data_IF_949697539500
#
_entry.id   IF_949697539500
#
_cell.length_a   1.000
_cell.length_b   1.000
_cell.length_c   1.000
_cell.angle_alpha   90.00
_cell.angle_beta   90.00
_cell.angle_gamma   90.00
#
_symmetry.space_group_name_H-M   'P 1'
#
loop_
_entity.id
_entity.type
_entity.pdbx_description
1 polymer ?
#
# COMPACT_ATOMS: atom_id res chain seq x y z
N UNK A 1 -31.18 -23.78 52.37
CA UNK A 1 -30.11 -24.52 51.59
C UNK A 1 -30.03 -24.22 50.10
N UNK A 2 -29.66 -23.55 49.21
CA UNK A 2 -29.79 -22.91 48.14
C UNK A 2 -28.54 -23.35 47.06
N UNK A 3 -29.06 -24.77 46.27
CA UNK A 3 -28.34 -25.06 44.92
C UNK A 3 -28.04 -24.51 44.41
N UNK A 4 -26.54 -24.05 44.27
CA UNK A 4 -25.29 -23.01 42.82
C UNK A 4 -25.76 -24.52 41.74
N UNK A 5 -26.22 -24.11 41.01
CA UNK A 5 -26.41 -24.89 39.29
C UNK A 5 -24.48 -24.21 39.01
N UNK A 6 -24.13 -25.29 38.25
CA UNK A 6 -22.44 -25.19 37.96
C UNK A 6 -22.86 -24.91 36.47
N UNK A 7 -21.92 -23.25 36.20
CA UNK A 7 -21.43 -22.51 35.02
C UNK A 7 -20.59 -23.62 33.83
N UNK A 8 -21.47 -23.93 32.95
CA UNK A 8 -20.53 -24.56 31.94
C UNK A 8 -19.62 -23.66 31.54
N UNK A 9 -18.17 -23.80 31.37
CA UNK A 9 -17.50 -23.81 30.51
C UNK A 9 -17.69 -23.74 29.20
N UNK A 10 -17.16 -22.27 28.65
CA UNK A 10 -16.96 -22.12 27.16
C UNK A 10 -16.05 -22.80 26.64
N UNK A 11 -16.14 -23.97 25.76
CA UNK A 11 -15.26 -24.35 24.85
C UNK A 11 -14.89 -23.08 23.75
N UNK A 12 -13.59 -23.08 23.84
CA UNK A 12 -12.49 -21.81 22.65
C UNK A 12 -12.69 -22.54 21.69
N UNK A 13 -13.19 -21.94 20.49
CA UNK A 13 -12.88 -22.40 19.60
C UNK A 13 -11.39 -21.95 19.05
N UNK A 14 -10.65 -23.15 18.68
CA UNK A 14 -9.49 -22.89 18.22
C UNK A 14 -9.06 -21.93 17.00
N UNK A 15 -8.23 -20.92 17.05
CA UNK A 15 -8.23 -20.25 16.22
C UNK A 15 -7.31 -20.83 15.05
N UNK A 16 -7.78 -20.34 13.45
CA UNK A 16 -7.48 -20.86 12.75
C UNK A 16 -6.34 -20.42 12.08
N UNK A 17 -5.25 -21.18 12.20
CA UNK A 17 -4.01 -20.65 11.56
C UNK A 17 -4.40 -20.28 9.68
N UNK A 18 -4.00 -18.78 9.59
CA UNK A 18 -4.12 -17.76 8.37
C UNK A 18 -3.88 -19.13 7.46
N UNK A 19 -4.31 -18.73 6.29
CA UNK A 19 -3.99 -19.94 5.37
C UNK A 19 -2.82 -19.04 4.24
N UNK A 20 -1.91 -19.50 3.66
CA UNK A 20 -0.39 -19.05 3.29
C UNK A 20 -0.79 -18.43 2.00
N UNK A 21 -0.81 -16.78 1.78
CA UNK A 21 -1.13 -16.21 0.79
C UNK A 21 -1.36 -16.95 -0.91
N UNK A 22 -1.75 -17.38 -1.71
CA UNK A 22 -1.23 -17.86 -3.14
C UNK A 22 -0.36 -17.47 -3.33
N UNK A 23 0.86 -18.16 -4.12
CA UNK A 23 1.91 -17.66 -4.44
C UNK A 23 1.51 -16.93 -6.13
N UNK A 24 1.51 -15.78 -5.98
CA UNK A 24 1.19 -15.38 -7.60
C UNK A 24 2.45 -15.35 -8.37
N UNK A 25 2.40 -16.25 -9.93
CA UNK A 25 3.65 -16.12 -10.67
C UNK A 25 4.06 -14.45 -10.47
N UNK A 26 5.20 -14.15 -10.25
CA UNK A 26 6.01 -12.77 -10.72
C UNK A 26 5.82 -12.47 -12.20
N UNK A 27 5.25 -11.19 -12.12
CA UNK A 27 5.75 -10.86 -13.71
C UNK A 27 7.31 -10.26 -14.01
N UNK A 28 7.78 -10.82 -15.44
CA UNK A 28 8.94 -10.42 -15.88
C UNK A 28 9.55 -8.87 -15.29
N UNK A 29 10.76 -9.19 -14.64
CA UNK A 29 11.60 -8.02 -13.72
C UNK A 29 11.46 -6.77 -14.91
N UNK A 30 11.16 -5.93 -14.36
CA UNK A 30 11.63 -4.81 -15.45
C UNK A 30 12.80 -3.84 -14.76
N UNK A 31 13.51 -3.29 -15.37
CA UNK A 31 14.73 -2.88 -15.36
C UNK A 31 13.99 -1.52 -14.20
N UNK A 32 14.83 -1.56 -12.91
CA UNK A 32 14.98 -0.94 -11.95
C UNK A 32 16.15 -0.14 -11.24
N UNK A 33 16.04 1.30 -11.17
CA UNK A 33 14.91 1.90 -11.58
C UNK A 33 14.86 2.49 -12.96
N UNK A 34 13.82 3.20 -13.04
CA UNK A 34 13.46 2.83 -14.63
C UNK A 34 14.56 4.30 -15.38
N UNK A 35 14.94 4.40 -16.55
CA UNK A 35 15.70 5.17 -16.89
C UNK A 35 15.27 6.62 -16.80
N UNK A 36 15.94 7.85 -16.72
CA UNK A 36 15.80 9.23 -16.39
C UNK A 36 14.83 9.70 -17.48
N UNK A 37 14.99 9.22 -18.71
CA UNK A 37 14.87 9.40 -20.10
C UNK A 37 13.25 8.44 -20.13
N UNK A 38 13.19 7.78 -19.91
CA UNK A 38 12.02 7.09 -19.60
C UNK A 38 10.73 8.23 -19.84
N UNK A 39 9.66 8.27 -20.77
CA UNK A 39 9.08 9.75 -20.93
C UNK A 39 7.68 9.31 -20.11
N UNK A 40 7.09 10.11 -19.33
CA UNK A 40 6.61 10.17 -17.60
C UNK A 40 5.19 9.55 -18.20
N UNK A 41 4.26 9.84 -19.82
CA UNK A 41 3.49 9.16 -20.26
C UNK A 41 3.26 7.43 -20.14
N UNK A 42 5.39 7.07 -20.69
CA UNK A 42 5.25 5.52 -20.65
C UNK A 42 5.28 5.05 -18.97
N UNK A 43 5.53 5.65 -17.94
CA UNK A 43 5.70 5.13 -17.00
C UNK A 43 3.98 5.35 -16.59
N UNK A 44 3.50 6.33 -16.82
CA UNK A 44 1.71 6.51 -16.24
C UNK A 44 0.97 5.32 -16.67
N UNK A 45 1.67 4.80 -17.80
CA UNK A 45 1.02 3.91 -18.73
C UNK A 45 1.23 2.50 -18.15
N UNK A 46 2.13 2.07 -17.91
CA UNK A 46 2.93 1.27 -17.32
C UNK A 46 2.58 0.98 -15.98
N UNK A 47 2.27 2.25 -14.87
CA UNK A 47 1.32 2.10 -13.77
C UNK A 47 0.48 1.73 -13.73
N UNK A 48 -0.87 2.05 -15.23
CA UNK A 48 -2.02 1.96 -14.84
C UNK A 48 -2.13 0.59 -15.15
N UNK A 49 -1.83 -0.02 -15.87
CA UNK A 49 -1.53 -1.53 -16.16
C UNK A 49 -1.23 -2.21 -15.27
N UNK A 50 -1.28 -1.85 -14.66
CA UNK A 50 -0.83 -2.75 -12.76
C UNK A 50 -2.24 -3.33 -12.48
N UNK A 51 -3.59 -2.45 -12.68
CA UNK A 51 -4.82 -2.94 -11.88
C UNK A 51 -5.74 -2.41 -12.97
N UNK A 52 -6.86 -3.43 -13.02
CA UNK A 52 -8.00 -3.38 -13.77
C UNK A 52 -9.23 -3.25 -13.23
N UNK A 53 -10.44 -3.09 -13.73
CA UNK A 53 -11.78 -2.44 -13.63
C UNK A 53 -12.13 -3.49 -12.03
N UNK A 54 -11.86 -4.70 -12.36
CA UNK A 54 -12.11 -5.83 -11.37
C UNK A 54 -11.14 -5.65 -9.81
N UNK A 55 -10.33 -4.95 -10.48
CA UNK A 55 -9.09 -5.07 -8.87
C UNK A 55 -9.70 -4.52 -7.59
N UNK A 56 -9.35 -4.34 -6.48
CA UNK A 56 -9.51 -4.07 -5.14
C UNK A 56 -7.75 -3.79 -4.89
N UNK A 57 -7.49 -2.44 -5.02
CA UNK A 57 -6.00 -2.57 -4.70
C UNK A 57 -6.02 -1.94 -3.11
N UNK A 58 -5.12 -2.50 -2.55
CA UNK A 58 -4.29 -1.90 -1.03
C UNK A 58 -2.96 -1.09 -1.45
N UNK A 59 -3.45 0.33 -1.01
CA UNK A 59 -1.94 1.18 -0.89
C UNK A 59 -1.43 1.33 0.56
N UNK A 60 -0.56 0.58 1.17
CA UNK A 60 -0.16 0.57 2.25
C UNK A 60 1.38 2.03 2.49
N UNK A 61 1.12 2.61 3.43
CA UNK A 61 1.89 3.77 3.78
C UNK A 61 2.14 3.63 5.00
N UNK A 62 3.94 4.03 5.75
CA UNK A 62 3.92 4.77 6.72
C UNK A 62 3.36 6.00 7.38
N UNK A 63 2.39 6.46 7.78
CA UNK A 63 1.65 7.76 7.19
C UNK A 63 2.35 8.75 7.65
N UNK A 64 2.79 9.65 7.16
CA UNK A 64 3.46 10.85 7.34
C UNK A 64 2.59 11.66 5.98
N UNK A 65 2.77 13.22 6.24
CA UNK A 65 2.06 13.93 4.99
C UNK A 65 3.00 13.25 3.64
N UNK A 66 3.84 13.01 3.52
CA UNK A 66 4.22 12.57 2.06
C UNK A 66 3.80 11.61 1.68
N UNK A 67 3.76 10.34 2.48
CA UNK A 67 3.19 9.45 1.98
C UNK A 67 1.27 8.89 1.67
N UNK A 68 0.93 10.15 2.90
CA UNK A 68 -0.24 10.28 2.82
C UNK A 68 -0.84 11.40 1.63
N UNK A 69 -0.02 12.12 0.96
CA UNK A 69 0.07 12.97 -0.21
C UNK A 69 -0.08 12.00 -1.55
N UNK A 70 1.21 11.05 -1.43
CA UNK A 70 1.45 10.17 -2.77
C UNK A 70 0.40 9.31 -2.68
N UNK A 71 0.01 8.40 -1.92
CA UNK A 71 -1.36 7.92 -1.99
C UNK A 71 -2.73 8.31 -1.94
N UNK A 72 -3.10 9.26 -1.60
CA UNK A 72 -4.05 10.15 -2.32
C UNK A 72 -4.34 10.17 -4.08
N UNK A 73 -2.82 10.80 -4.26
CA UNK A 73 -2.29 11.04 -5.89
C UNK A 73 -2.35 9.73 -6.60
N UNK A 74 -1.96 8.31 -6.05
CA UNK A 74 -1.78 7.13 -6.78
C UNK A 74 -3.95 6.52 -6.72
N UNK A 75 -4.29 6.91 -5.53
CA UNK A 75 -5.98 7.02 -5.32
C UNK A 75 -6.20 7.67 -6.80
N UNK A 76 -6.34 8.76 -6.81
CA UNK A 76 -7.04 9.67 -8.39
C UNK A 76 -6.15 9.48 -9.16
N UNK A 77 -5.08 8.46 -9.39
CA UNK A 77 -4.70 8.29 -10.31
C UNK A 77 -5.74 6.79 -11.44
N UNK A 78 -5.97 6.12 -9.87
CA UNK A 78 -6.87 4.77 -9.85
C UNK A 78 -8.43 5.13 -9.96
N UNK A 79 -8.83 5.84 -9.85
CA UNK A 79 -10.26 6.32 -9.49
C UNK A 79 -11.00 6.36 -11.09
N UNK A 80 -12.10 5.57 -11.34
CA UNK A 80 -12.89 4.94 -12.30
C UNK A 80 -11.90 3.66 -12.98
N UNK A 81 -10.86 3.50 -12.76
CA UNK A 81 -10.05 2.73 -13.49
C UNK A 81 -9.96 0.85 -12.67
N UNK A 82 -10.12 1.26 -11.23
CA UNK A 82 -10.56 0.59 -10.55
C UNK A 82 -11.46 -0.29 -9.87
N UNK A 83 -12.24 -1.30 -9.29
CA UNK A 83 -13.14 -1.62 -8.45
C UNK A 83 -13.21 -0.66 -7.33
N UNK A 84 -11.74 -0.97 -6.61
CA UNK A 84 -11.91 0.40 -5.35
C UNK A 84 -9.92 0.40 -5.01
N UNK A 85 -9.52 1.32 -4.41
CA UNK A 85 -8.46 1.81 -3.63
C UNK A 85 -9.00 1.49 -2.41
N UNK A 86 -8.13 1.54 -1.39
CA UNK A 86 -8.33 1.79 0.22
C UNK A 86 -6.97 1.96 0.54
N UNK A 87 -6.36 3.04 1.18
CA UNK A 87 -5.32 3.26 2.21
C UNK A 87 -5.28 2.38 3.36
N UNK A 88 -3.98 1.71 3.85
CA UNK A 88 -3.65 1.05 4.57
C UNK A 88 -2.42 1.98 5.72
N UNK A 89 -2.72 2.40 6.91
CA UNK A 89 -1.21 2.93 7.89
C UNK A 89 -0.46 2.02 8.65
N UNK A 90 0.71 1.69 8.65
CA UNK A 90 1.40 0.56 9.51
C UNK A 90 1.53 1.19 10.67
N UNK A 91 1.62 2.39 10.93
CA UNK A 91 2.06 3.61 12.29
C UNK A 91 0.75 4.18 12.57
N UNK A 92 0.99 4.26 13.91
CA UNK A 92 -0.49 5.52 15.09
C UNK A 92 0.74 6.69 14.56
N UNK A 93 -0.12 7.41 13.84
CA UNK A 93 -0.50 8.97 14.17
C UNK A 93 -0.43 9.52 15.40
N UNK A 94 0.58 10.14 15.82
CA UNK A 94 0.09 11.03 16.88
C UNK A 94 0.48 12.78 16.53
N UNK A 95 1.06 12.80 15.54
CA UNK A 95 1.82 14.36 15.56
C UNK A 95 0.24 15.25 15.11
N UNK A 96 0.65 16.08 15.53
CA UNK A 96 -0.79 17.31 15.31
C UNK A 96 -0.89 17.53 14.11
N UNK A 97 0.13 17.83 13.21
CA UNK A 97 0.32 18.53 11.88
C UNK A 97 -0.53 17.11 10.77
N UNK A 98 0.28 16.23 11.59
CA UNK A 98 -0.60 14.93 10.57
C UNK A 98 -2.01 14.65 10.62
N UNK A 99 -2.06 15.01 11.42
CA UNK A 99 -3.71 14.89 12.49
C UNK A 99 -4.55 15.81 11.80
N UNK A 100 -4.20 17.22 11.53
CA UNK A 100 -4.82 17.97 11.02
C UNK A 100 -4.64 17.90 9.32
N UNK A 101 -3.81 17.49 8.67
CA UNK A 101 -4.03 17.10 7.43
C UNK A 101 -4.66 16.32 7.18
N UNK A 102 -5.01 15.14 8.12
CA UNK A 102 -6.20 13.91 7.68
C UNK A 102 -7.44 14.87 7.84
N UNK A 103 -7.32 15.62 8.99
CA UNK A 103 -8.97 16.27 8.99
C UNK A 103 -9.34 17.31 7.79
N UNK A 104 -8.38 18.22 7.38
CA UNK A 104 -8.58 18.77 6.56
C UNK A 104 -8.69 18.68 5.30
N UNK A 105 -8.19 17.37 4.83
CA UNK A 105 -8.35 17.19 3.66
C UNK A 105 -9.11 15.87 3.27
N UNK A 106 -9.67 15.07 4.48
CA UNK A 106 -10.53 14.39 4.54
C UNK A 106 -10.05 12.92 4.00
N UNK A 107 -8.53 12.21 4.56
CA UNK A 107 -7.63 11.49 3.77
C UNK A 107 -8.23 10.10 5.06
N UNK A 108 -9.22 9.39 3.64
CA UNK A 108 -9.77 7.97 4.38
C UNK A 108 -8.60 7.18 3.96
N UNK A 109 -8.20 6.29 5.11
CA UNK A 109 -7.58 5.42 5.82
C UNK A 109 -7.60 4.78 6.79
N UNK A 110 -7.44 3.60 7.18
CA UNK A 110 -7.46 2.28 7.90
C UNK A 110 -6.00 2.00 8.33
N UNK A 111 -5.63 1.95 9.86
CA UNK A 111 -5.08 0.71 10.04
C UNK A 111 -4.47 -0.27 9.53
N UNK A 112 -3.52 -1.22 8.53
CA UNK A 112 -2.89 -2.20 8.17
C UNK A 112 -3.67 -3.13 9.07
N UNK A 113 -3.74 -3.25 10.60
CA UNK A 113 -4.43 -4.34 11.47
C UNK A 113 -6.01 -4.85 11.33
N UNK A 114 -6.86 -4.15 10.44
CA UNK A 114 -7.93 -3.82 9.93
C UNK A 114 -7.98 -4.52 8.60
N UNK A 115 -6.90 -5.18 7.52
CA UNK A 115 -7.00 -4.93 6.74
C UNK A 115 -7.32 -6.46 6.88
N UNK A 116 -8.26 -7.23 5.40
CA UNK A 116 -8.28 -8.43 5.00
C UNK A 116 -7.57 -8.73 3.52
N UNK A 117 -7.02 -9.70 3.89
CA UNK A 117 -5.86 -10.49 2.43
C UNK A 117 -6.83 -10.91 1.66
N UNK A 118 -7.89 -11.35 1.59
CA UNK A 118 -8.58 -11.72 0.87
C UNK A 118 -9.67 -11.04 0.11
N UNK A 119 -9.98 -10.04 0.38
CA UNK A 119 -10.77 -8.68 -0.54
C UNK A 119 -9.69 -7.54 -0.80
N UNK A 120 -8.09 -8.13 -1.51
CA UNK A 120 -7.52 -7.32 -2.16
C UNK A 120 -6.73 -8.32 -3.19
N UNK A 121 -6.88 -7.74 -4.33
CA UNK A 121 -6.33 -7.99 -5.51
C UNK A 121 -5.17 -7.51 -5.68
N UNK A 122 -4.51 -6.57 -5.60
CA UNK A 122 -3.16 -6.00 -5.94
C UNK A 122 -2.89 -4.78 -5.10
N UNK A 123 -1.67 -4.67 -4.67
CA UNK A 123 -0.79 -4.71 -3.78
C UNK A 123 0.08 -3.38 -4.27
N UNK A 124 -0.20 -2.34 -3.35
CA UNK A 124 1.02 -0.96 -3.07
C UNK A 124 1.77 -0.43 -2.11
N UNK A 125 2.86 -0.58 -2.11
CA UNK A 125 3.45 0.37 -1.34
C UNK A 125 4.30 1.82 -1.63
N UNK A 126 4.05 2.57 -1.28
CA UNK A 126 4.31 3.89 -1.55
C UNK A 126 4.94 4.58 0.17
N UNK A 127 5.94 5.87 -0.41
CA UNK A 127 6.76 6.58 0.52
C UNK A 127 7.57 5.17 1.58
N UNK A 128 7.83 4.08 0.95
CA UNK A 128 8.12 2.96 2.08
C UNK A 128 8.54 1.74 1.08
N UNK A 129 9.74 0.88 1.54
CA UNK A 129 9.73 0.02 0.69
C UNK A 129 9.84 -2.19 1.98
N UNK A 130 9.85 -3.01 1.09
CA UNK A 130 8.79 -3.95 1.65
C UNK A 130 10.12 -4.32 3.15
N UNK A 131 11.52 -3.77 2.97
CA UNK A 131 12.48 -4.43 3.95
C UNK A 131 12.22 -2.96 5.26
N UNK A 132 11.60 -2.09 4.91
CA UNK A 132 11.95 -0.78 5.96
C UNK A 132 10.80 -1.21 7.02
N UNK A 133 9.64 -2.56 6.73
CA UNK A 133 9.46 -3.08 8.29
C UNK A 133 9.32 -4.26 8.05
N UNK A 134 9.40 -5.27 9.06
CA UNK A 134 8.86 -6.50 9.03
C UNK A 134 7.27 -6.76 8.66
N UNK A 135 6.72 -5.80 9.43
CA UNK A 135 5.21 -6.35 8.70
C UNK A 135 5.12 -6.03 7.52
N UNK A 136 5.97 -5.00 6.81
CA UNK A 136 5.53 -5.21 5.34
C UNK A 136 6.56 -6.30 4.11
N UNK A 137 7.45 -7.00 5.37
CA UNK A 137 8.37 -8.02 4.29
C UNK A 137 7.85 -8.96 3.92
N UNK A 138 5.87 -8.99 4.56
CA UNK A 138 5.19 -10.55 4.67
C UNK A 138 4.12 -10.27 2.95
N UNK A 139 4.16 -9.45 2.64
CA UNK A 139 3.21 -8.95 1.39
C UNK A 139 4.22 -9.24 -0.28
N UNK A 140 3.38 -9.47 -1.02
CA UNK A 140 4.19 -9.18 -2.44
C UNK A 140 3.34 -8.34 -3.06
N UNK A 141 4.24 -7.02 -3.29
CA UNK A 141 3.61 -5.99 -4.17
C UNK A 141 3.22 -5.99 -5.65
N UNK A 142 3.01 -5.10 -6.24
CA UNK A 142 2.37 -5.27 -7.20
C UNK A 142 3.26 -3.89 -7.84
N UNK A 143 3.00 -2.77 -6.89
CA UNK A 143 3.37 -1.45 -7.36
C UNK A 143 4.27 -1.19 -6.02
N UNK A 144 5.57 -0.54 -6.09
CA UNK A 144 6.42 0.28 -5.68
C UNK A 144 6.96 1.93 -6.08
N UNK A 145 6.76 2.97 -5.33
CA UNK A 145 7.06 3.95 -5.22
C UNK A 145 7.49 4.48 -4.47
N UNK A 146 8.81 5.09 -4.48
CA UNK A 146 9.48 5.11 -3.05
C UNK A 146 10.85 6.72 -3.51
N UNK A 147 11.12 7.50 -2.23
CA UNK A 147 12.63 8.17 -3.03
C UNK A 147 13.50 8.01 -1.76
N UNK A 148 13.48 6.63 -0.62
CA UNK A 148 14.06 6.55 -0.02
C UNK A 148 15.67 5.47 -0.66
N UNK A 149 16.50 5.37 -0.21
CA UNK A 149 17.52 4.59 -1.54
C UNK A 149 17.00 3.05 -1.21
N UNK A 150 16.97 2.28 -2.92
CA UNK A 150 17.17 1.34 -2.85
C UNK A 150 17.19 -0.17 -2.54
N UNK A 151 16.92 -1.01 -1.90
CA UNK A 151 17.35 -2.63 -1.93
C UNK A 151 16.70 -3.15 -2.78
N UNK A 152 17.65 -4.46 -2.97
CA UNK A 152 17.11 -5.44 -3.72
C UNK A 152 15.96 -6.36 -3.60
N UNK A 153 15.75 -5.82 -2.23
CA UNK A 153 14.25 -6.77 -1.74
C UNK A 153 13.33 -6.20 -2.42
N UNK A 154 13.44 -4.46 -2.87
CA UNK A 154 12.31 -4.08 -3.30
C UNK A 154 11.76 -4.47 -4.61
N UNK A 155 10.96 -5.69 -4.93
CA UNK A 155 10.90 -6.32 -6.39
C UNK A 155 9.20 -6.30 -6.85
N UNK A 156 9.11 -5.41 -7.41
CA UNK A 156 7.27 -5.35 -7.88
C UNK A 156 7.44 -5.58 -9.36
N UNK A 157 6.46 -5.84 -9.79
CA UNK A 157 5.55 -5.81 -11.18
C UNK A 157 5.97 -4.16 -11.90
N UNK A 158 5.56 -3.27 -10.91
CA UNK A 158 6.01 -1.86 -11.27
C UNK A 158 6.59 -1.00 -10.16
N UNK A 159 8.00 -0.50 -9.94
CA UNK A 159 9.15 -0.19 -9.15
C UNK A 159 9.31 1.08 -10.21
N UNK A 160 9.26 2.14 -9.20
CA UNK A 160 9.94 3.80 -9.64
C UNK A 160 10.11 3.99 -8.04
N UNK A 161 11.35 3.81 -7.73
CA UNK A 161 12.48 4.26 -6.65
C UNK A 161 13.11 5.47 -7.05
N UNK A 162 13.34 6.78 -6.67
CA UNK A 162 14.09 7.85 -7.11
C UNK A 162 14.83 8.66 -5.06
N UNK A 163 15.60 8.08 -5.35
CA UNK A 163 16.68 9.05 -4.18
C UNK A 163 16.75 10.20 -4.21
N UNK A 164 16.58 10.51 -5.62
CA UNK A 164 17.53 11.79 -6.03
C UNK A 164 16.21 12.52 -6.00
N UNK A 165 15.27 12.38 -5.29
CA UNK A 165 14.09 13.10 -5.47
C UNK A 165 13.73 13.45 -3.93
N UNK A 166 13.25 14.67 -3.25
CA UNK A 166 13.07 15.15 -1.99
C UNK A 166 11.80 14.50 -1.19
N UNK A 167 11.27 13.87 -1.90
CA UNK A 167 10.21 13.71 -1.64
C UNK A 167 9.29 12.64 -2.59
N UNK A 168 8.68 11.47 -2.09
CA UNK A 168 7.69 10.37 -3.16
C UNK A 168 6.58 11.25 -4.04
N UNK A 169 6.22 12.47 -3.30
CA UNK A 169 5.12 12.95 -3.66
C UNK A 169 5.65 13.99 -5.07
N UNK A 170 6.85 14.33 -5.58
CA UNK A 170 7.53 14.61 -6.51
C UNK A 170 7.82 13.65 -7.59
N UNK A 171 7.70 12.38 -7.42
CA UNK A 171 8.13 11.33 -8.62
C UNK A 171 6.98 11.25 -9.75
N UNK A 172 7.59 11.50 -10.67
CA UNK A 172 6.76 11.65 -11.80
C UNK A 172 5.75 10.97 -12.24
N UNK A 173 5.69 9.88 -11.98
CA UNK A 173 4.98 8.29 -11.50
C UNK A 173 3.08 8.70 -10.79
N UNK A 174 3.67 9.72 -10.38
CA UNK A 174 2.37 10.06 -9.36
C UNK A 174 1.59 11.58 -9.50
N UNK A 175 2.53 12.63 -10.04
CA UNK A 175 2.47 13.95 -9.95
C UNK A 175 2.09 14.46 -11.37
N UNK A 176 2.18 13.50 -12.03
CA UNK A 176 1.16 13.80 -13.75
C UNK A 176 -0.67 14.31 -13.52
N UNK A 177 -1.21 14.22 -12.08
CA UNK A 177 -2.02 15.06 -12.14
C UNK A 177 -2.11 16.44 -11.93
N UNK A 178 -1.64 17.29 -12.23
CA UNK A 178 -1.58 18.57 -11.97
C UNK A 178 -0.90 19.03 -13.43
N UNK A 179 -0.65 18.42 -14.41
CA UNK A 179 -0.29 19.03 -15.55
C UNK A 179 -1.27 18.98 -16.47
#
# INVERSE_FOLDING_TARGET
>A
MKEKKPIKSKEETPAQKPEPIPVRAVPPLMEHPFPKSTPVGEKLKRLLEQAGPDDTVAILINADPDAMSSAMALQRLFWRRVKKTRVFRTNVIKRADNLAMIKLLNIKQQHARKLNPAQISKWAIIDSQPHHQDALSKFRFDIIIDHHPPSSDSVAAFVDIREDYGATAHNSSINNLYA
#
